data_IF_325496853728
#
_entry.id   IF_325496853728
#
_cell.length_a   1.000
_cell.length_b   1.000
_cell.length_c   1.000
_cell.angle_alpha   90.00
_cell.angle_beta   90.00
_cell.angle_gamma   90.00
#
_symmetry.space_group_name_H-M   'P 1'
#
loop_
_entity.id
_entity.type
_entity.pdbx_description
1 polymer ?
#
# COMPACT_ATOMS: atom_id res chain seq x y z
N UNK A 1 43.57 -8.48 17.29
CA UNK A 1 42.66 -7.60 15.98
C UNK A 1 41.07 -8.06 17.00
N UNK A 2 40.36 -6.94 17.34
CA UNK A 2 39.32 -6.79 18.05
C UNK A 2 38.29 -6.79 16.74
N UNK A 3 38.06 -8.05 16.25
CA UNK A 3 36.64 -7.79 15.38
C UNK A 3 34.85 -7.13 16.08
N UNK A 4 34.81 -6.32 15.89
CA UNK A 4 33.24 -5.58 16.59
C UNK A 4 32.71 -6.27 15.43
N UNK A 5 31.87 -7.34 16.21
CA UNK A 5 30.68 -7.97 15.76
C UNK A 5 29.54 -6.46 15.26
N UNK A 6 29.34 -5.99 14.11
CA UNK A 6 27.72 -5.15 14.47
C UNK A 6 26.94 -6.56 14.30
N UNK A 7 26.64 -6.91 15.03
CA UNK A 7 25.12 -7.08 14.86
C UNK A 7 24.17 -6.15 14.40
N UNK A 8 24.09 -6.40 13.12
CA UNK A 8 22.87 -5.60 12.45
C UNK A 8 21.74 -5.47 13.51
N UNK A 9 20.97 -4.57 13.79
CA UNK A 9 19.72 -4.62 14.88
C UNK A 9 18.48 -5.50 13.93
N UNK A 10 18.48 -6.32 13.59
CA UNK A 10 17.16 -6.60 12.76
C UNK A 10 15.77 -6.17 13.32
N UNK A 11 15.40 -5.16 12.21
CA UNK A 11 14.03 -4.97 12.62
C UNK A 11 13.10 -5.75 13.50
N UNK A 12 12.64 -6.03 14.84
CA UNK A 12 11.54 -7.10 15.00
C UNK A 12 10.07 -6.18 15.29
N UNK A 13 9.40 -6.62 14.61
CA UNK A 13 8.11 -6.44 14.09
C UNK A 13 7.43 -6.37 15.64
N UNK A 14 6.63 -5.46 16.04
CA UNK A 14 5.73 -6.29 17.37
C UNK A 14 5.17 -6.83 17.00
N UNK A 15 4.25 -7.72 18.25
CA UNK A 15 3.63 -9.18 18.04
C UNK A 15 2.16 -8.83 17.04
N UNK A 16 1.28 -8.02 16.88
CA UNK A 16 0.62 -7.63 16.32
C UNK A 16 1.09 -7.38 14.86
N UNK A 17 1.77 -6.26 14.67
CA UNK A 17 2.54 -6.28 13.45
C UNK A 17 2.89 -7.76 12.60
N UNK A 18 3.64 -8.22 13.16
CA UNK A 18 3.64 -10.08 12.63
C UNK A 18 2.50 -10.68 12.00
N UNK A 19 1.56 -10.44 13.49
CA UNK A 19 0.10 -11.41 13.11
C UNK A 19 -0.24 -10.83 11.90
N UNK A 20 -0.50 -9.51 11.58
CA UNK A 20 -1.45 -8.54 10.52
C UNK A 20 -0.46 -9.21 9.15
N UNK A 21 0.88 -9.26 9.40
CA UNK A 21 1.72 -9.47 7.89
C UNK A 21 1.65 -10.85 7.91
N UNK A 22 1.68 -12.30 8.83
CA UNK A 22 0.94 -13.09 8.10
C UNK A 22 -0.11 -13.85 7.60
N UNK A 23 -1.13 -12.76 8.42
CA UNK A 23 -2.34 -13.03 7.69
C UNK A 23 -3.04 -11.90 6.30
N UNK A 24 -2.26 -11.50 5.94
CA UNK A 24 -2.17 -10.55 4.88
C UNK A 24 -1.37 -11.47 3.76
N UNK A 25 -0.50 -12.41 4.03
CA UNK A 25 -0.01 -13.10 3.02
C UNK A 25 -0.62 -14.10 3.16
N UNK A 26 -1.04 -14.59 3.91
CA UNK A 26 -1.83 -16.13 3.31
C UNK A 26 -3.50 -15.59 2.77
N UNK A 27 -4.03 -14.18 2.93
CA UNK A 27 -4.71 -13.32 1.54
C UNK A 27 -4.58 -13.35 0.23
N UNK A 28 -3.26 -12.80 0.27
CA UNK A 28 -2.79 -12.94 -1.23
C UNK A 28 -2.12 -14.29 -2.10
N UNK A 29 -2.33 -15.31 -1.23
CA UNK A 29 -2.32 -16.50 -2.17
C UNK A 29 -3.90 -17.01 -2.48
N UNK A 30 -4.84 -16.19 -2.44
CA UNK A 30 -6.05 -16.10 -3.10
C UNK A 30 -6.38 -14.88 -3.56
N UNK A 31 -5.78 -13.57 -3.32
CA UNK A 31 -6.38 -12.49 -3.48
C UNK A 31 -5.25 -11.47 -4.03
N UNK A 32 -5.42 -10.97 -4.87
CA UNK A 32 -4.16 -9.84 -5.06
C UNK A 32 -4.41 -8.57 -4.32
N UNK A 33 -4.97 -8.20 -3.16
CA UNK A 33 -5.93 -7.10 -2.56
C UNK A 33 -5.68 -6.97 -0.88
N UNK A 34 -5.44 -6.14 -0.14
CA UNK A 34 -5.58 -6.08 0.87
C UNK A 34 -5.51 -4.46 1.44
N UNK A 35 -6.11 -4.47 2.37
CA UNK A 35 -7.03 -3.41 2.86
C UNK A 35 -6.63 -3.13 4.61
N UNK A 36 -5.49 -2.60 4.64
CA UNK A 36 -5.19 -2.35 6.28
C UNK A 36 -5.83 -1.36 6.91
N UNK A 37 -6.54 -1.26 7.59
CA UNK A 37 -7.12 -0.42 8.06
C UNK A 37 -7.22 -0.34 10.04
N UNK A 38 -5.50 0.18 9.95
CA UNK A 38 -4.58 0.57 10.61
C UNK A 38 -4.91 1.93 11.63
N UNK A 39 -4.78 2.32 13.27
CA UNK A 39 -5.08 3.46 13.98
C UNK A 39 -3.41 4.24 13.15
N UNK A 40 -3.29 5.72 14.05
CA UNK A 40 -2.51 6.62 13.39
C UNK A 40 -1.29 5.91 14.43
N UNK A 41 0.00 6.00 13.80
CA UNK A 41 0.98 5.31 14.88
C UNK A 41 1.44 4.28 15.39
N UNK A 42 0.49 2.76 14.74
CA UNK A 42 0.58 1.81 14.93
C UNK A 42 1.39 1.08 13.81
N UNK A 43 2.72 2.00 13.12
CA UNK A 43 3.76 1.27 11.98
C UNK A 43 2.87 0.64 10.67
N UNK A 44 2.12 1.61 10.41
CA UNK A 44 1.56 0.82 9.13
C UNK A 44 2.32 0.49 8.10
N UNK A 45 3.45 1.78 8.04
CA UNK A 45 4.45 1.65 6.78
C UNK A 45 5.09 0.42 7.11
N UNK A 46 5.82 0.09 8.38
CA UNK A 46 6.71 -1.10 8.48
C UNK A 46 6.26 -2.33 8.17
N UNK A 47 4.78 -2.15 8.65
CA UNK A 47 4.09 -3.49 8.29
C UNK A 47 3.48 -3.63 6.66
N UNK A 48 3.20 -2.57 5.72
CA UNK A 48 3.35 -3.30 4.71
C UNK A 48 4.43 -3.30 3.94
N UNK A 49 5.47 -2.74 4.46
CA UNK A 49 6.93 -2.80 3.72
C UNK A 49 7.06 -4.50 3.88
N UNK A 50 7.19 -4.96 5.10
CA UNK A 50 7.01 -6.21 5.57
C UNK A 50 6.41 -7.38 5.25
N UNK A 51 5.32 -6.98 4.79
CA UNK A 51 4.45 -8.06 3.72
C UNK A 51 4.73 -7.95 2.12
N UNK A 52 5.60 -6.69 1.87
CA UNK A 52 6.11 -6.82 0.71
C UNK A 52 7.53 -8.03 0.63
N UNK A 53 7.89 -7.66 1.44
CA UNK A 53 9.21 -8.55 1.68
C UNK A 53 8.92 -9.92 1.80
N UNK A 54 8.06 -10.10 2.49
CA UNK A 54 7.69 -11.78 2.94
C UNK A 54 7.07 -12.28 1.77
N UNK A 55 6.37 -11.80 1.50
CA UNK A 55 5.72 -12.07 0.05
C UNK A 55 6.88 -12.64 -1.31
N UNK A 56 8.39 -11.56 -1.22
CA UNK A 56 9.08 -11.73 -2.08
C UNK A 56 8.89 -10.84 -3.65
N UNK A 57 7.84 -10.11 -3.66
CA UNK A 57 8.07 -8.89 -4.71
C UNK A 57 9.20 -8.40 -5.51
N UNK A 58 9.60 -8.17 -6.28
CA UNK A 58 10.57 -7.79 -6.80
C UNK A 58 10.78 -6.18 -6.83
N UNK A 59 9.45 -5.16 -7.13
CA UNK A 59 9.96 -3.93 -6.99
C UNK A 59 7.89 -3.50 -6.40
N UNK A 60 8.19 -2.23 -5.70
CA UNK A 60 7.26 -2.08 -4.89
C UNK A 60 7.70 -0.30 -5.22
N UNK A 61 6.26 0.02 -5.73
CA UNK A 61 5.83 1.38 -5.62
C UNK A 61 4.94 1.98 -4.22
N UNK A 62 5.37 2.65 -3.58
CA UNK A 62 4.32 3.32 -2.65
C UNK A 62 4.42 4.70 -3.01
N UNK A 63 2.69 4.82 -2.76
CA UNK A 63 2.44 6.29 -2.89
C UNK A 63 1.09 6.86 -1.56
N UNK A 64 1.92 8.09 -1.35
CA UNK A 64 1.76 8.74 -0.43
C UNK A 64 1.66 10.14 -0.22
N UNK A 65 1.52 10.83 0.73
CA UNK A 65 1.11 12.46 0.83
C UNK A 65 3.10 12.80 0.97
N UNK A 66 3.86 14.08 0.18
CA UNK A 66 4.84 14.15 0.05
C UNK A 66 5.73 14.62 0.89
N UNK A 67 4.92 14.78 2.12
CA UNK A 67 5.71 14.75 3.69
C UNK A 67 6.34 13.91 3.98
N UNK A 68 5.73 12.64 3.93
CA UNK A 68 5.92 11.09 4.51
C UNK A 68 6.73 10.62 3.28
N UNK A 69 7.61 11.06 2.27
CA UNK A 69 8.88 9.94 1.68
C UNK A 69 9.92 9.92 1.99
N UNK A 70 10.47 10.90 2.96
CA UNK A 70 11.49 10.78 3.48
C UNK A 70 11.47 9.13 4.70
N UNK A 71 10.73 9.61 5.69
CA UNK A 71 10.13 8.86 6.51
C UNK A 71 9.95 7.21 6.31
N UNK A 72 9.13 6.95 5.12
CA UNK A 72 9.43 5.64 4.20
C UNK A 72 10.41 5.48 3.60
N UNK A 73 11.05 6.22 3.00
CA UNK A 73 12.53 5.59 2.66
C UNK A 73 13.34 5.57 3.79
N UNK A 74 13.55 5.93 4.79
CA UNK A 74 13.98 5.46 6.15
C UNK A 74 13.86 4.29 6.49
N UNK A 75 12.29 3.76 6.76
CA UNK A 75 11.87 2.66 6.80
C UNK A 75 12.67 1.82 5.81
N UNK A 76 12.70 2.00 4.82
CA UNK A 76 12.69 0.86 4.05
C UNK A 76 14.66 0.20 4.19
N UNK A 77 15.36 1.55 3.98
CA UNK A 77 17.16 1.65 4.47
C UNK A 77 17.14 0.46 6.08
N UNK A 78 16.30 1.19 6.74
CA UNK A 78 16.21 0.37 8.19
C UNK A 78 15.86 -1.56 7.91
N UNK A 79 15.17 -1.95 7.28
CA UNK A 79 14.21 -2.76 7.07
C UNK A 79 15.39 -3.66 6.03
N UNK A 80 15.85 -3.00 5.10
CA UNK A 80 16.85 -3.90 4.30
C UNK A 80 16.48 -4.84 3.37
N UNK A 81 15.33 -4.85 3.07
CA UNK A 81 14.42 -5.44 2.04
C UNK A 81 15.03 -6.22 0.58
N UNK A 82 14.57 -6.94 0.10
CA UNK A 82 15.29 -8.10 -1.28
C UNK A 82 14.75 -6.78 -2.28
N UNK A 83 13.94 -6.12 -2.39
CA UNK A 83 13.25 -5.38 -3.34
C UNK A 83 13.46 -4.18 -3.35
N UNK A 84 13.37 -3.66 -4.49
CA UNK A 84 13.57 -2.02 -5.11
C UNK A 84 12.01 -1.21 -4.89
N UNK A 85 12.18 -0.14 -4.13
CA UNK A 85 11.74 0.71 -3.38
C UNK A 85 11.08 2.22 -4.19
N UNK A 86 10.18 2.27 -4.82
CA UNK A 86 10.15 4.15 -5.54
C UNK A 86 9.15 4.11 -4.61
N UNK A 87 9.13 5.37 -4.05
CA UNK A 87 7.99 6.12 -3.01
C UNK A 87 7.83 7.81 -4.08
N UNK A 88 6.79 7.99 -4.31
CA UNK A 88 5.92 9.01 -4.67
C UNK A 88 5.00 9.24 -3.80
N UNK A 89 4.47 11.08 -4.28
CA UNK A 89 3.55 11.35 -4.04
C UNK A 89 2.22 11.56 -4.95
N UNK A 90 0.93 11.37 -4.70
CA UNK A 90 -0.29 11.19 -5.47
C UNK A 90 0.02 11.97 -6.55
N UNK A 91 -0.24 13.46 -6.27
CA UNK A 91 0.39 14.19 -7.72
C UNK A 91 1.08 14.24 -8.26
N UNK A 92 2.58 13.56 -8.22
CA UNK A 92 2.94 13.13 -9.05
C UNK A 92 3.31 11.69 -10.09
N UNK A 93 2.22 10.79 -9.60
CA UNK A 93 1.92 9.63 -10.31
C UNK A 93 1.90 10.03 -11.51
N UNK A 94 1.36 10.87 -12.25
CA UNK A 94 1.42 10.74 -13.91
C UNK A 94 2.77 10.73 -14.09
N UNK A 95 3.74 11.36 -13.70
CA UNK A 95 4.91 11.71 -14.23
C UNK A 95 5.80 10.24 -13.83
N UNK A 96 5.67 9.12 -13.69
CA UNK A 96 6.04 7.85 -13.47
C UNK A 96 6.24 7.35 -14.88
N UNK A 97 7.22 6.47 -15.14
CA UNK A 97 7.43 6.06 -16.61
C UNK A 97 6.74 4.21 -16.31
N UNK A 98 6.14 4.03 -17.19
CA UNK A 98 5.60 3.42 -17.92
C UNK A 98 6.18 1.80 -17.28
N UNK A 99 6.25 1.41 -15.77
CA UNK A 99 7.01 0.33 -15.17
C UNK A 99 5.90 -0.40 -15.01
N UNK A 100 6.27 -1.71 -14.86
CA UNK A 100 5.34 -3.24 -14.06
C UNK A 100 5.95 -2.93 -12.43
N UNK A 101 5.10 -2.87 -11.52
CA UNK A 101 5.33 -2.89 -10.33
C UNK A 101 4.79 -4.09 -9.82
N UNK A 102 5.64 -4.81 -9.09
CA UNK A 102 4.72 -5.99 -8.26
C UNK A 102 3.74 -5.99 -7.02
N UNK A 103 3.97 -4.98 -6.41
CA UNK A 103 3.24 -4.26 -5.27
C UNK A 103 3.21 -2.93 -5.66
N UNK A 104 1.96 -2.46 -5.22
CA UNK A 104 1.40 -0.50 -5.43
C UNK A 104 1.02 -0.66 -3.63
N UNK A 105 1.23 0.07 -2.82
CA UNK A 105 0.82 0.32 -1.72
C UNK A 105 0.40 1.81 -1.63
N UNK A 106 -0.70 2.03 -1.22
CA UNK A 106 -1.53 3.42 -1.63
C UNK A 106 -1.36 3.88 0.01
N UNK A 107 -0.58 4.94 0.27
CA UNK A 107 -0.53 5.15 2.35
C UNK A 107 -2.17 6.55 1.62
N UNK A 108 -2.56 7.08 3.17
CA UNK A 108 -4.05 7.66 3.28
C UNK A 108 -4.88 7.23 2.03
N UNK A 109 -5.51 6.21 1.70
CA UNK A 109 -6.16 5.48 0.79
C UNK A 109 -7.66 6.35 0.77
N UNK A 110 -7.90 6.64 2.06
CA UNK A 110 -8.87 7.80 2.24
C UNK A 110 -9.28 8.79 1.08
N UNK A 111 -7.84 9.38 0.86
CA UNK A 111 -7.42 10.64 0.00
C UNK A 111 -8.26 10.46 -1.47
N UNK A 112 -8.59 9.08 -2.00
CA UNK A 112 -8.32 8.82 -2.91
C UNK A 112 -10.54 8.82 -3.36
N UNK A 113 -11.41 8.56 -2.27
CA UNK A 113 -12.60 8.24 -1.90
C UNK A 113 -13.24 9.72 -2.13
N UNK A 114 -13.04 10.28 -3.27
CA UNK A 114 -14.77 11.25 -3.90
C UNK A 114 -15.63 10.36 -4.17
N UNK A 115 -16.90 11.13 -4.00
CA UNK A 115 -18.05 10.82 -4.89
C UNK A 115 -19.10 12.00 -5.41
N UNK A 116 -19.76 11.85 -6.42
CA UNK A 116 -20.47 10.91 -6.89
C UNK A 116 -19.00 10.22 -7.77
N UNK A 117 -18.18 10.97 -8.32
CA UNK A 117 -17.62 10.91 -9.51
C UNK A 117 -16.02 10.38 -8.74
N UNK A 118 -15.22 9.47 -9.90
CA UNK A 118 -13.72 9.79 -9.24
C UNK A 118 -12.86 10.81 -8.78
N UNK A 119 -12.21 10.74 -8.13
CA UNK A 119 -11.06 11.96 -8.05
C UNK A 119 -9.76 11.52 -9.12
N UNK A 120 -9.10 12.70 -9.35
CA UNK A 120 -7.86 12.15 -10.55
C UNK A 120 -6.40 11.34 -9.63
N UNK A 121 -6.53 11.80 -8.72
CA UNK A 121 -5.78 10.90 -7.79
C UNK A 121 -6.64 9.26 -8.10
N UNK A 122 -7.81 8.66 -7.64
CA UNK A 122 -8.17 7.39 -7.88
C UNK A 122 -8.19 7.13 -9.50
N UNK A 123 -8.01 7.92 -10.75
CA UNK A 123 -8.07 7.32 -11.43
C UNK A 123 -6.56 7.30 -12.09
N UNK A 124 -5.77 7.92 -11.54
CA UNK A 124 -4.48 7.70 -11.98
C UNK A 124 -3.86 6.04 -11.53
N UNK A 125 -4.06 6.42 -10.44
CA UNK A 125 -3.94 4.65 -9.57
C UNK A 125 -4.55 3.55 -10.21
N UNK A 126 -5.70 3.96 -10.73
CA UNK A 126 -6.25 2.94 -11.41
C UNK A 126 -5.43 2.39 -12.39
N UNK A 127 -5.27 3.15 -13.49
CA UNK A 127 -4.51 3.03 -14.56
C UNK A 127 -3.24 2.19 -14.57
N UNK A 128 -2.25 2.65 -13.21
CA UNK A 128 -1.49 2.17 -12.81
C UNK A 128 -1.46 0.71 -12.43
N UNK A 129 -2.59 0.63 -11.74
CA UNK A 129 -2.56 -0.68 -11.07
C UNK A 129 -3.39 -1.88 -12.40
N UNK A 130 -4.26 -1.32 -13.22
CA UNK A 130 -4.81 -2.20 -14.38
C UNK A 130 -3.02 -2.45 -15.02
N UNK A 131 -2.50 -1.53 -15.24
CA UNK A 131 -1.59 -1.53 -16.61
C UNK A 131 -0.33 -2.76 -15.92
N UNK A 132 -0.05 -2.71 -14.39
CA UNK A 132 1.27 -3.34 -13.64
C UNK A 132 0.83 -4.68 -13.31
N UNK A 133 -1.21 -5.05 -12.92
CA UNK A 133 -1.65 -6.17 -12.62
C UNK A 133 -1.10 -6.48 -11.03
N UNK A 134 -0.23 -5.63 -10.05
CA UNK A 134 0.23 -5.92 -8.89
C UNK A 134 -0.69 -6.70 -7.97
N UNK A 135 -0.03 -6.77 -6.56
CA UNK A 135 -0.91 -6.94 -5.22
C UNK A 135 -0.81 -5.37 -4.75
N UNK A 136 -1.97 -5.48 -4.05
CA UNK A 136 -2.25 -3.75 -3.89
C UNK A 136 -2.77 -3.83 -2.14
N UNK A 137 -1.95 -3.30 -1.52
CA UNK A 137 -2.61 -2.56 -0.06
C UNK A 137 -2.87 -0.92 -0.56
N UNK A 138 -4.20 -1.29 0.16
CA UNK A 138 -4.54 0.24 0.60
C UNK A 138 -3.93 0.29 2.30
N UNK A 139 -3.70 1.61 2.97
CA UNK A 139 -3.66 1.71 4.21
C UNK A 139 -3.93 2.69 4.74
N UNK A 140 -5.05 2.79 5.58
CA UNK A 140 -5.70 4.22 6.02
C UNK A 140 -5.98 3.70 7.77
N UNK A 141 -6.05 4.97 8.35
CA UNK A 141 -6.21 4.87 9.71
C UNK A 141 -8.07 5.71 9.95
N UNK A 142 -7.82 6.42 8.98
CA UNK A 142 -9.64 6.72 9.01
C UNK A 142 -9.91 6.44 7.61
N UNK A 143 -10.54 5.01 7.60
CA UNK A 143 -11.30 4.50 5.33
C UNK A 143 -12.38 5.57 5.36
N UNK A 144 -12.95 5.73 5.95
CA UNK A 144 -14.83 6.45 5.74
C UNK A 144 -14.93 7.71 6.74
N UNK A 145 -14.10 8.76 6.23
CA UNK A 145 -13.77 9.63 7.36
C UNK A 145 -15.02 10.65 7.58
N UNK A 146 -15.81 10.71 6.49
CA UNK A 146 -17.26 11.43 6.49
C UNK A 146 -17.97 10.71 6.25
N UNK A 147 -18.34 9.55 4.74
CA UNK A 147 -18.89 8.47 4.81
C UNK A 147 -18.99 7.11 4.16
N UNK A 148 -19.33 6.39 4.51
CA UNK A 148 -19.14 4.75 3.34
C UNK A 148 -19.06 5.07 2.00
N UNK A 149 -19.76 5.99 1.71
CA UNK A 149 -19.66 6.45 -0.08
C UNK A 149 -18.20 6.22 -0.44
N UNK A 150 -17.40 7.13 0.61
CA UNK A 150 -15.90 7.08 -0.14
C UNK A 150 -15.05 6.13 -0.20
N UNK A 151 -15.71 4.86 0.22
CA UNK A 151 -15.54 3.16 0.16
C UNK A 151 -15.21 2.86 -1.40
N UNK A 152 -16.00 3.38 -2.38
CA UNK A 152 -16.33 2.72 -3.60
C UNK A 152 -15.28 3.60 -4.45
N UNK A 153 -14.73 4.55 -4.59
CA UNK A 153 -13.66 5.00 -5.46
C UNK A 153 -12.43 4.72 -4.73
N UNK A 154 -12.12 4.39 -3.35
CA UNK A 154 -10.71 3.98 -2.96
C UNK A 154 -10.51 2.61 -4.07
N UNK A 155 -11.96 1.63 -3.83
CA UNK A 155 -11.30 0.02 -4.02
C UNK A 155 -12.03 -0.20 -5.38
N UNK A 156 -12.74 0.77 -6.58
CA UNK A 156 -13.31 0.49 -7.63
C UNK A 156 -12.14 0.47 -8.72
N UNK A 157 -12.01 -0.37 -9.40
CA UNK A 157 -11.00 -1.42 -10.44
C UNK A 157 -9.93 -1.36 -9.82
N UNK A 158 -9.79 -2.18 -8.68
CA UNK A 158 -9.20 -2.94 -7.93
C UNK A 158 -9.44 -4.39 -7.58
N UNK A 159 -8.65 -5.48 -8.74
CA UNK A 159 -9.15 -6.62 -8.45
C UNK A 159 -9.43 -6.93 -7.34
N UNK A 160 -10.41 -8.34 -7.41
CA UNK A 160 -10.67 -8.99 -6.17
C UNK A 160 -11.13 -8.04 -4.62
N UNK A 161 -11.67 -6.69 -5.16
CA UNK A 161 -12.19 -5.84 -4.20
C UNK A 161 -13.30 -6.74 -3.92
N UNK A 162 -14.32 -6.49 -2.65
CA UNK A 162 -15.23 -6.88 -1.97
C UNK A 162 -16.91 -6.34 -2.78
N UNK A 163 -16.68 -5.30 -3.57
CA UNK A 163 -17.42 -4.82 -4.08
C UNK A 163 -17.30 -4.78 -5.73
N UNK A 164 -16.68 -5.60 -6.11
CA UNK A 164 -16.57 -5.83 -7.49
C UNK A 164 -18.01 -6.19 -8.56
N UNK A 165 -18.93 -6.80 -7.98
CA UNK A 165 -20.30 -6.61 -8.24
C UNK A 165 -21.03 -5.41 -8.54
N UNK A 166 -20.23 -4.29 -8.23
CA UNK A 166 -20.95 -3.38 -7.67
C UNK A 166 -20.27 -2.53 -9.09
N UNK A 167 -21.39 -2.73 -10.35
CA UNK A 167 -20.97 -1.78 -11.68
C UNK A 167 -20.73 -0.20 -11.58
N UNK A 168 -21.29 0.42 -10.61
CA UNK A 168 -20.97 1.78 -10.64
C UNK A 168 -21.54 2.45 -9.28
N UNK A 169 -20.89 3.15 -8.95
CA UNK A 169 -21.51 4.11 -7.37
C UNK A 169 -22.94 4.29 -7.19
N UNK A 170 -23.65 4.17 -7.65
CA UNK A 170 -24.77 3.88 -6.88
C UNK A 170 -25.81 2.19 -7.19
N UNK A 171 -25.08 1.53 -7.60
CA UNK A 171 -25.38 0.13 -7.19
C UNK A 171 -24.11 -0.12 -5.94
N UNK A 172 -23.84 0.51 -5.32
CA UNK A 172 -22.42 0.38 -4.36
C UNK A 172 -23.48 0.84 -3.18
#
# INVERSE_FOLDING_TARGET
MVGILFLAQMIKYRDYQQSIIDKSVKIFNTSSFVYLAMEVRTGKTLTSLGIADRLGVRSVLFITKKKAISSIEEDHNLLKPSYDLTVINYESVHKLPKNKYGMIICDEAHSMGAFPKPSKRAKQVKELIQYSSPYVILLSGTPTPESFSQMYHQLYGIPNNPFFKCKNFYAF
#
